data_IF_805178622961
#
_entry.id   IF_805178622961
#
_cell.length_a   1.000
_cell.length_b   1.000
_cell.length_c   1.000
_cell.angle_alpha   90.00
_cell.angle_beta   90.00
_cell.angle_gamma   90.00
#
_symmetry.space_group_name_H-M   'P 1'
#
loop_
_entity.id
_entity.type
_entity.pdbx_description
1 polymer ?
#
# COMPACT_ATOMS: atom_id res chain seq x y z
N UNK A 1 -7.47 10.36 -3.67
CA UNK A 1 -6.86 9.21 -3.60
C UNK A 1 -5.67 9.41 -2.73
N UNK A 2 -5.17 9.50 -1.88
CA UNK A 2 -4.03 9.49 -0.92
C UNK A 2 -3.03 8.09 -0.54
N UNK A 3 -2.19 8.17 -0.12
CA UNK A 3 -1.58 6.85 0.39
C UNK A 3 -1.29 7.54 2.06
N UNK A 4 -1.87 7.20 3.18
CA UNK A 4 -1.13 7.61 3.96
C UNK A 4 -0.41 6.19 5.30
N UNK A 5 0.58 6.18 5.35
CA UNK A 5 1.05 4.95 6.07
C UNK A 5 2.27 5.05 7.55
N UNK A 6 1.19 4.67 8.75
CA UNK A 6 2.23 4.62 9.96
C UNK A 6 4.10 4.37 9.82
N UNK A 7 4.44 4.55 10.62
CA UNK A 7 5.86 4.41 10.98
C UNK A 7 6.45 2.66 11.00
N UNK A 8 4.96 2.34 12.21
CA UNK A 8 4.91 1.08 12.55
C UNK A 8 5.14 -0.23 11.17
N UNK A 9 3.92 0.27 10.27
CA UNK A 9 4.11 -0.48 9.14
C UNK A 9 4.69 -0.23 8.28
N UNK A 10 5.93 1.31 7.87
CA UNK A 10 6.55 1.29 7.06
C UNK A 10 8.06 0.20 7.44
N UNK A 11 8.42 0.33 9.26
CA UNK A 11 9.68 -0.70 9.21
C UNK A 11 9.00 -1.98 9.14
N UNK A 12 7.48 -2.38 9.59
CA UNK A 12 7.28 -4.03 8.93
C UNK A 12 7.90 -4.39 7.25
N UNK A 13 7.21 -3.35 6.52
CA UNK A 13 7.53 -3.56 5.34
C UNK A 13 9.13 -3.68 5.01
N UNK A 14 9.97 -3.22 5.45
CA UNK A 14 11.08 -2.58 5.37
C UNK A 14 12.28 -3.71 6.07
N UNK A 15 11.42 -4.28 7.12
CA UNK A 15 12.31 -5.54 7.83
C UNK A 15 11.82 -6.66 6.67
N UNK A 16 10.45 -7.13 6.27
CA UNK A 16 9.81 -8.12 5.60
C UNK A 16 10.34 -8.22 4.07
N UNK A 17 10.38 -7.07 3.95
CA UNK A 17 10.96 -7.19 2.07
C UNK A 17 12.32 -6.95 1.90
N UNK A 18 12.64 -7.09 3.03
CA UNK A 18 14.71 -6.78 2.76
C UNK A 18 14.72 -5.58 2.00
N UNK A 19 14.14 -4.14 2.66
CA UNK A 19 14.06 -2.74 2.14
C UNK A 19 15.18 -1.88 2.38
N UNK A 20 15.62 -1.32 1.52
CA UNK A 20 17.28 -0.30 1.80
C UNK A 20 16.08 0.76 1.28
N UNK A 21 16.82 2.03 2.07
CA UNK A 21 16.79 3.82 1.54
C UNK A 21 16.82 3.97 -0.01
N UNK A 22 15.75 4.45 -0.47
CA UNK A 22 15.55 4.84 -1.28
C UNK A 22 14.42 3.71 -2.18
N UNK A 23 14.26 2.42 -1.85
CA UNK A 23 13.42 1.36 -2.56
C UNK A 23 12.35 1.93 -2.49
N UNK A 24 11.65 1.09 -3.61
CA UNK A 24 9.76 1.40 -3.74
C UNK A 24 9.43 0.56 -3.65
N UNK A 25 7.73 0.55 -2.43
CA UNK A 25 6.93 -0.45 -2.41
C UNK A 25 5.38 -0.41 -3.28
N UNK A 26 5.48 -1.65 -4.35
CA UNK A 26 3.75 -0.97 -4.89
C UNK A 26 2.62 -1.58 -4.59
N UNK A 27 1.72 -1.05 -4.35
CA UNK A 27 0.38 -1.48 -4.23
C UNK A 27 -0.46 -1.64 -4.95
N UNK A 28 -0.60 -2.66 -5.52
CA UNK A 28 -1.50 -2.86 -7.22
C UNK A 28 -2.53 -4.26 -6.72
N UNK A 29 -3.19 -3.82 -7.80
CA UNK A 29 -4.68 -4.79 -7.37
C UNK A 29 -4.86 -5.86 -8.37
N UNK A 30 -5.32 -7.13 -7.24
CA UNK A 30 -5.23 -8.49 -7.84
C UNK A 30 -6.97 -9.26 -7.63
N UNK A 31 -6.95 -10.12 -8.84
CA UNK A 31 -7.97 -10.52 -8.97
C UNK A 31 -8.10 -11.75 -7.63
N UNK A 32 -9.19 -11.95 -7.20
CA UNK A 32 -9.05 -12.62 -6.01
C UNK A 32 -8.67 -11.82 -4.72
N UNK A 33 -9.69 -12.88 -3.55
CA UNK A 33 -9.56 -11.69 -2.46
C UNK A 33 -11.05 -11.23 -1.82
N UNK A 34 -10.92 -10.34 -0.60
CA UNK A 34 -11.78 -9.94 -0.43
C UNK A 34 -11.61 -8.22 0.12
N UNK A 35 -12.20 -7.36 -0.53
CA UNK A 35 -11.42 -5.89 -0.23
C UNK A 35 -13.08 -5.43 0.34
N UNK A 36 -12.92 -4.54 1.58
CA UNK A 36 -14.20 -3.34 1.59
C UNK A 36 -14.81 -2.71 0.32
N UNK A 37 -14.20 -2.34 -0.47
CA UNK A 37 -14.56 -1.30 -1.93
C UNK A 37 -14.27 -2.25 -2.65
N UNK A 38 -13.83 -3.03 -3.25
CA UNK A 38 -14.18 -3.94 -4.39
C UNK A 38 -14.29 -5.30 -4.17
N UNK A 39 -15.59 -5.96 -4.30
CA UNK A 39 -16.02 -7.31 -4.45
C UNK A 39 -14.97 -8.30 -5.16
N UNK A 40 -14.40 -9.62 -4.73
CA UNK A 40 -13.65 -10.03 -5.61
C UNK A 40 -11.77 -9.70 -5.94
N UNK A 41 -11.58 -8.88 -5.32
CA UNK A 41 -10.19 -7.88 -5.53
C UNK A 41 -9.93 -7.55 -4.31
N UNK A 42 -8.15 -7.87 -4.37
CA UNK A 42 -7.82 -7.33 -3.24
C UNK A 42 -6.34 -6.40 -3.45
N UNK A 43 -5.62 -5.94 -2.73
CA UNK A 43 -3.84 -5.06 -2.39
C UNK A 43 -3.26 -6.45 -2.50
N UNK A 44 -2.18 -6.69 -3.70
CA UNK A 44 -0.99 -7.13 -4.06
C UNK A 44 0.30 -6.15 -2.99
N UNK A 45 1.32 -6.04 -3.22
CA UNK A 45 2.91 -5.70 -2.80
C UNK A 45 3.98 -6.54 -3.34
N UNK A 46 4.10 -5.62 -3.94
CA UNK A 46 5.74 -6.06 -4.60
C UNK A 46 6.49 -4.73 -4.32
N UNK A 47 8.18 -4.96 -4.71
CA UNK A 47 9.50 -4.03 -5.05
C UNK A 47 9.32 -3.59 -6.32
N UNK A 48 9.05 -2.08 -6.97
CA UNK A 48 9.22 -2.24 -8.24
C UNK A 48 8.90 -0.55 -8.42
N UNK A 49 9.97 -0.29 -9.38
CA UNK A 49 9.89 1.26 -9.66
C UNK A 49 8.53 1.57 -10.24
N UNK A 50 8.48 3.15 -10.11
CA UNK A 50 6.87 3.40 -10.66
C UNK A 50 7.18 3.54 -11.76
N UNK A 51 6.26 3.80 -12.76
CA UNK A 51 6.35 3.98 -14.11
C UNK A 51 5.04 5.00 -14.17
N UNK A 52 3.90 5.29 -14.29
CA UNK A 52 3.02 6.27 -13.86
C UNK A 52 2.21 6.24 -12.16
N UNK A 53 3.12 6.57 -11.24
CA UNK A 53 2.32 6.93 -9.99
C UNK A 53 1.30 7.99 -9.77
N UNK A 54 0.51 7.48 -9.08
CA UNK A 54 -0.85 8.49 -9.39
C UNK A 54 -0.89 8.98 -7.84
N UNK A 55 -0.33 7.93 -6.61
CA UNK A 55 -0.58 8.47 -5.50
C UNK A 55 1.06 7.66 -5.02
N UNK A 56 1.40 8.39 -4.01
CA UNK A 56 3.10 8.28 -3.43
C UNK A 56 3.00 9.21 -1.69
N UNK A 57 3.69 7.69 -1.11
CA UNK A 57 3.92 8.37 0.35
C UNK A 57 5.43 8.06 0.60
N UNK A 58 6.30 8.79 1.48
CA UNK A 58 6.99 7.95 2.00
C UNK A 58 7.63 8.05 3.32
N UNK A 59 7.94 7.06 3.61
CA UNK A 59 7.97 6.64 4.97
C UNK A 59 9.70 5.79 5.30
N UNK A 60 10.29 6.11 6.59
CA UNK A 60 11.66 5.40 6.86
C UNK A 60 12.18 5.26 5.79
N UNK A 61 12.57 6.15 4.71
CA UNK A 61 13.36 6.12 3.38
C UNK A 61 12.83 5.79 2.38
N UNK A 62 11.29 4.56 2.35
CA UNK A 62 10.96 3.69 1.59
C UNK A 62 9.65 4.49 0.78
N UNK A 63 9.96 4.58 -0.49
CA UNK A 63 8.71 5.54 -1.34
C UNK A 63 7.33 3.95 -1.85
N UNK A 64 5.92 3.96 -0.97
CA UNK A 64 5.23 3.37 -1.48
C UNK A 64 4.13 4.44 -2.71
N UNK A 65 3.36 3.24 -3.40
CA UNK A 65 2.74 4.32 -4.40
C UNK A 65 1.68 2.99 -5.16
N UNK A 66 0.63 3.55 -5.82
CA UNK A 66 0.24 3.17 -6.58
C UNK A 66 0.14 3.47 -8.30
N UNK A 67 0.24 2.83 -8.80
CA UNK A 67 -0.40 3.08 -9.85
C UNK A 67 -1.07 3.88 -11.07
N UNK A 68 -1.55 4.78 -11.59
CA UNK A 68 -2.56 4.96 -12.59
C UNK A 68 -3.47 4.05 -12.62
N UNK A 69 -3.33 3.36 -13.52
CA UNK A 69 -4.11 1.87 -13.65
C UNK A 69 -4.83 1.11 -12.84
N UNK A 70 -4.21 1.32 -11.15
CA UNK A 70 -4.61 0.57 -9.96
C UNK A 70 -5.65 1.39 -9.55
N UNK A 71 -5.80 3.10 -9.91
CA UNK A 71 -7.16 4.02 -8.92
C UNK A 71 -8.39 3.47 -8.82
N UNK A 72 -8.83 2.99 -10.21
CA UNK A 72 -10.02 2.57 -10.58
C UNK A 72 -10.80 1.61 -8.85
N UNK A 73 -9.86 1.02 -8.35
CA UNK A 73 -10.03 0.00 -7.60
C UNK A 73 -10.54 1.10 -6.07
N UNK A 74 -9.85 1.98 -5.80
CA UNK A 74 -10.57 2.66 -4.43
C UNK A 74 -11.37 3.50 -4.36
N UNK A 75 -11.91 3.53 -5.41
CA UNK A 75 -13.20 4.01 -5.88
C UNK A 75 -13.19 5.52 -5.33
N UNK A 76 -12.98 6.14 -5.40
CA UNK A 76 -12.36 7.89 -4.83
C UNK A 76 -11.75 7.90 -3.11
N UNK A 77 -11.41 6.71 -2.98
CA UNK A 77 -11.33 6.45 -1.22
C UNK A 77 -9.71 6.99 -1.22
N UNK A 78 -9.40 6.98 0.03
CA UNK A 78 -7.85 6.94 0.08
C UNK A 78 -7.49 6.09 0.71
N UNK A 79 -6.33 5.33 0.90
CA UNK A 79 -5.85 4.38 1.57
C UNK A 79 -5.00 4.93 3.02
N UNK A 80 -5.22 4.29 3.87
CA UNK A 80 -4.65 4.48 4.96
C UNK A 80 -3.92 2.89 5.14
N UNK A 81 -2.46 3.12 5.35
CA UNK A 81 -1.83 1.58 6.06
C UNK A 81 -1.10 2.11 7.48
N UNK A 82 -2.27 1.54 8.50
CA UNK A 82 -2.12 0.91 10.03
C UNK A 82 -1.20 -0.29 10.50
N UNK A 83 -0.72 -0.03 11.27
CA UNK A 83 0.09 -1.62 12.15
C UNK A 83 -0.89 -1.84 13.00
N UNK A 84 -1.50 -3.14 12.66
CA UNK A 84 -2.13 -4.04 14.12
C UNK A 84 -1.07 -4.63 15.10
N UNK A 85 -0.98 -4.05 15.90
CA UNK A 85 0.46 -5.13 17.01
C UNK A 85 -0.45 -6.23 17.62
N UNK A 86 -1.80 -6.81 17.48
CA UNK A 86 -2.31 -7.96 17.63
C UNK A 86 -2.18 -8.83 17.02
N UNK A 87 -2.03 -8.69 15.90
CA UNK A 87 -1.81 -9.66 14.58
C UNK A 87 -0.94 -9.51 13.90
N UNK A 88 0.59 -8.85 14.00
CA UNK A 88 1.67 -8.72 14.10
C UNK A 88 1.66 -7.97 12.67
N UNK A 89 0.61 -7.44 11.67
CA UNK A 89 0.78 -7.28 10.46
C UNK A 89 0.01 -5.84 10.23
N UNK A 90 0.23 -5.26 9.13
CA UNK A 90 0.12 -4.10 8.46
C UNK A 90 -1.74 -4.51 7.97
N UNK A 91 -2.25 -3.21 7.72
CA UNK A 91 -3.92 -3.40 7.73
C UNK A 91 -4.05 -2.23 6.92
N UNK A 92 -4.96 -2.62 5.94
CA UNK A 92 -5.74 -1.42 5.17
C UNK A 92 -6.95 -0.76 5.19
N UNK A 93 -6.83 0.33 5.66
CA UNK A 93 -8.22 0.99 6.07
C UNK A 93 -8.58 1.73 4.61
N UNK A 94 -9.84 1.56 4.34
CA UNK A 94 -10.35 2.98 2.97
C UNK A 94 -11.15 3.94 3.63
N UNK A 95 -10.98 5.01 3.47
CA UNK A 95 -11.43 6.45 4.31
C UNK A 95 -11.81 7.37 2.90
N UNK A 96 -13.04 8.16 2.74
CA UNK A 96 -13.08 9.22 1.93
C UNK A 96 -12.61 10.47 2.49
#
# INVERSE_FOLDING_TARGET
MNISISEKAAEWYKRELDLQEGDFVRFFVRYGGSSAVQSGFSLGINKDKPVNAAAKAISNGISFFIEENDIWYFDGHNLDISFNEKYDEPVFDYQK
#
